data_IF_012885775627
#
_entry.id   IF_012885775627
#
_cell.length_a   1.000
_cell.length_b   1.000
_cell.length_c   1.000
_cell.angle_alpha   90.00
_cell.angle_beta   90.00
_cell.angle_gamma   90.00
#
_symmetry.space_group_name_H-M   'P 1'
#
loop_
_entity.id
_entity.type
_entity.pdbx_description
1 polymer ?
#
# COMPACT_ATOMS: atom_id res chain seq x y z
N UNK A 1 -3.11 -0.18 -18.20
CA UNK A 1 -3.28 -0.88 -17.23
C UNK A 1 -3.91 -1.68 -16.74
N UNK A 2 -4.03 -2.98 -16.55
CA UNK A 2 -5.10 -3.96 -15.91
C UNK A 2 -5.82 -3.76 -14.58
N UNK A 3 -6.88 -3.99 -14.68
CA UNK A 3 -7.66 -3.97 -13.17
C UNK A 3 -8.37 -5.30 -13.29
N UNK A 4 -8.17 -5.92 -11.81
CA UNK A 4 -8.47 -6.90 -11.65
C UNK A 4 -9.85 -6.58 -10.45
N UNK A 5 -11.38 -7.28 -10.89
CA UNK A 5 -12.48 -6.44 -9.78
C UNK A 5 -13.09 -7.74 -8.83
N UNK A 6 -13.07 -8.05 -7.93
CA UNK A 6 -13.75 -9.32 -6.85
C UNK A 6 -14.95 -8.15 -6.04
N UNK A 7 -15.78 -9.04 -5.80
CA UNK A 7 -16.90 -8.95 -4.57
C UNK A 7 -17.94 -8.00 -4.97
N UNK A 8 -18.80 -7.24 -4.10
CA UNK A 8 -19.38 -6.23 -4.96
C UNK A 8 -19.95 -5.36 -3.24
N UNK A 9 -20.10 -4.27 -3.61
CA UNK A 9 -20.69 -3.11 -2.58
C UNK A 9 -19.58 -2.06 -2.42
N UNK A 10 -19.70 -1.20 -1.95
CA UNK A 10 -18.81 -0.07 -1.77
C UNK A 10 -17.16 -0.03 -2.77
N UNK A 11 -16.67 0.77 -3.27
CA UNK A 11 -15.44 0.51 -3.97
C UNK A 11 -14.05 0.79 -3.01
N UNK A 12 -13.26 -0.18 -3.14
CA UNK A 12 -12.38 0.11 -2.41
C UNK A 12 -10.69 -0.38 -3.73
N UNK A 13 -10.34 0.44 -3.81
CA UNK A 13 -9.17 0.60 -4.60
C UNK A 13 -7.88 0.00 -4.00
N UNK A 14 -7.22 -1.15 -4.15
CA UNK A 14 -6.40 -1.53 -3.26
C UNK A 14 -4.72 -1.54 -4.69
N UNK A 15 -4.09 -0.42 -4.09
CA UNK A 15 -2.60 -0.68 -4.36
C UNK A 15 -1.17 -1.69 -4.49
N UNK A 16 -1.19 -2.28 -5.03
CA UNK A 16 -0.12 -3.65 -4.46
C UNK A 16 1.12 -3.07 -3.83
N UNK A 17 1.86 -3.83 -3.53
CA UNK A 17 3.33 -3.85 -3.10
C UNK A 17 4.40 -4.20 -4.48
N UNK A 18 5.41 -3.60 -4.24
CA UNK A 18 6.65 -3.62 -4.98
C UNK A 18 6.87 -5.10 -5.55
N UNK A 19 6.30 -6.14 -5.10
CA UNK A 19 6.37 -7.69 -5.32
C UNK A 19 5.10 -8.12 -6.23
N UNK A 20 4.39 -6.70 -6.42
CA UNK A 20 3.37 -6.77 -7.40
C UNK A 20 1.96 -7.50 -7.05
N UNK A 21 1.06 -7.55 -7.80
CA UNK A 21 -0.04 -8.68 -7.31
C UNK A 21 -1.24 -9.63 -6.75
N UNK A 22 -0.82 -9.39 -5.54
CA UNK A 22 -1.41 -10.87 -4.56
C UNK A 22 -2.84 -11.13 -3.91
N UNK A 23 -3.32 -12.07 -4.22
CA UNK A 23 -4.79 -12.15 -3.75
C UNK A 23 -4.47 -12.74 -2.54
N UNK A 24 -4.39 -11.80 -1.20
CA UNK A 24 -4.28 -12.08 0.13
C UNK A 24 -5.51 -12.72 0.69
N UNK A 25 -5.45 -13.31 1.88
CA UNK A 25 -6.58 -13.53 2.90
C UNK A 25 -7.66 -12.26 3.46
N UNK A 26 -6.46 -11.19 3.80
CA UNK A 26 -7.29 -9.87 3.81
C UNK A 26 -8.68 -9.37 2.24
N UNK A 27 -7.80 -9.32 1.50
CA UNK A 27 -8.27 -9.23 -0.06
C UNK A 27 -9.79 -9.57 -0.11
N UNK A 28 -9.40 -10.84 0.05
CA UNK A 28 -10.56 -11.82 0.00
C UNK A 28 -11.44 -11.65 1.06
N UNK A 29 -11.76 -11.54 2.20
CA UNK A 29 -12.29 -11.18 3.22
C UNK A 29 -12.91 -9.74 2.74
N UNK A 30 -12.15 -8.73 3.06
CA UNK A 30 -12.62 -7.35 2.46
C UNK A 30 -13.95 -7.24 1.17
N UNK A 31 -13.28 -8.43 0.03
CA UNK A 31 -14.04 -8.94 -1.15
C UNK A 31 -15.44 -8.98 -0.59
N UNK A 32 -15.84 -9.81 0.52
CA UNK A 32 -17.04 -10.53 0.89
C UNK A 32 -18.02 -8.83 1.25
N UNK A 33 -17.79 -7.85 1.21
CA UNK A 33 -18.29 -6.79 1.56
C UNK A 33 -18.36 -5.58 0.75
N UNK A 34 -17.32 -5.35 -0.19
CA UNK A 34 -16.52 -4.02 -1.19
C UNK A 34 -16.16 -4.74 -1.91
N UNK A 35 -16.34 -3.83 -3.28
CA UNK A 35 -15.81 -3.99 -4.53
C UNK A 35 -14.25 -3.35 -4.83
N UNK A 36 -13.37 -4.72 -5.10
CA UNK A 36 -12.35 -3.90 -4.93
C UNK A 36 -11.94 -4.13 -6.35
N UNK A 37 -11.46 -2.76 -6.29
CA UNK A 37 -10.65 -2.90 -7.74
C UNK A 37 -9.08 -2.74 -7.48
N UNK A 38 -8.64 -3.71 -8.33
CA UNK A 38 -6.45 -4.07 -8.33
C UNK A 38 -6.06 -3.97 -9.21
N UNK A 39 -5.68 -2.87 -9.59
CA UNK A 39 -5.05 -2.20 -10.75
C UNK A 39 -3.34 -3.37 -10.63
N UNK A 40 -2.87 -3.34 -11.60
CA UNK A 40 -1.64 -3.80 -11.68
C UNK A 40 -0.97 -2.68 -12.88
N UNK A 41 0.35 -1.82 -11.65
CA UNK A 41 0.73 -0.73 -12.18
C UNK A 41 1.85 -1.44 -13.59
N UNK A 42 2.04 -0.45 -14.28
CA UNK A 42 2.59 -0.98 -15.38
C UNK A 42 4.21 -1.34 -15.40
N UNK A 43 4.45 -2.02 -16.00
CA UNK A 43 5.74 -3.27 -15.89
C UNK A 43 5.63 -3.58 -14.82
N UNK A 44 5.09 -3.90 -13.91
CA UNK A 44 4.66 -5.38 -12.69
C UNK A 44 4.01 -6.69 -13.86
N UNK A 45 3.75 -6.97 -12.57
CA UNK A 45 3.57 -8.69 -13.48
C UNK A 45 3.62 -8.94 -15.05
N UNK A 46 4.91 -8.67 -15.44
CA UNK A 46 4.42 -9.10 -16.71
C UNK A 46 3.91 -8.14 -17.88
N UNK A 47 3.14 -7.32 -17.07
CA UNK A 47 2.35 -6.32 -17.93
C UNK A 47 3.37 -4.77 -18.81
N UNK A 48 2.55 -4.36 -19.97
CA UNK A 48 3.64 -3.67 -20.28
C UNK A 48 4.01 -2.44 -19.46
N UNK A 49 5.35 -1.30 -19.94
CA UNK A 49 5.19 -0.31 -19.42
C UNK A 49 4.33 0.82 -20.13
N UNK A 50 4.66 1.48 -19.18
CA UNK A 50 3.87 3.18 -20.01
C UNK A 50 5.28 4.45 -19.86
N UNK A 51 5.67 4.67 -21.56
CA UNK A 51 6.81 5.33 -21.31
C UNK A 51 6.27 6.67 -20.47
N UNK A 52 4.83 7.33 -20.79
CA UNK A 52 4.73 8.49 -19.88
C UNK A 52 4.13 8.02 -18.38
N UNK A 53 4.80 7.42 -17.83
CA UNK A 53 4.75 7.18 -16.45
C UNK A 53 5.98 6.50 -15.75
N UNK A 54 6.77 7.63 -14.94
CA UNK A 54 8.04 7.61 -14.82
C UNK A 54 8.23 7.27 -12.75
N UNK A 55 7.15 7.74 -12.71
CA UNK A 55 7.04 8.16 -11.08
C UNK A 55 6.02 7.77 -10.28
N UNK A 56 6.10 7.63 -8.82
CA UNK A 56 5.19 7.49 -7.81
C UNK A 56 3.77 8.15 -8.06
N UNK A 57 4.30 9.35 -8.62
CA UNK A 57 2.97 10.90 -8.37
C UNK A 57 2.32 10.42 -9.96
N UNK A 58 2.85 10.05 -11.27
CA UNK A 58 2.82 10.15 -12.12
C UNK A 58 1.39 7.92 -12.15
N UNK A 59 2.03 7.58 -11.23
CA UNK A 59 1.44 6.27 -11.37
C UNK A 59 -0.06 6.59 -9.96
N UNK A 60 0.25 7.58 -9.15
CA UNK A 60 -1.17 7.92 -8.49
C UNK A 60 -2.26 9.23 -9.37
N UNK A 61 -1.85 9.77 -10.67
CA UNK A 61 -2.20 10.48 -11.18
C UNK A 61 -2.87 9.42 -11.88
N UNK A 62 -2.43 8.29 -13.04
CA UNK A 62 -3.38 7.14 -13.71
C UNK A 62 -4.01 6.29 -12.63
N UNK A 63 -3.82 5.93 -11.55
CA UNK A 63 -4.94 5.72 -10.46
C UNK A 63 -6.15 6.66 -10.34
N UNK A 64 -5.69 8.07 -10.24
CA UNK A 64 -7.03 9.05 -10.61
C UNK A 64 -8.04 8.90 -11.56
N UNK A 65 -7.48 8.69 -12.37
CA UNK A 65 -7.83 8.76 -14.16
C UNK A 65 -8.54 7.50 -14.24
N UNK A 66 -8.52 6.27 -13.76
CA UNK A 66 -8.78 5.10 -13.51
C UNK A 66 -10.62 5.18 -12.98
N UNK A 67 -10.22 5.40 -11.66
CA UNK A 67 -11.19 6.22 -10.61
C UNK A 67 -12.30 7.09 -11.35
N UNK A 68 -11.97 7.95 -11.62
CA UNK A 68 -12.76 8.86 -12.33
C UNK A 68 -12.90 8.50 -13.12
N UNK A 69 -12.99 7.69 -14.28
CA UNK A 69 -13.56 6.91 -15.27
C UNK A 69 -14.49 5.59 -14.88
N UNK A 70 -14.03 4.67 -14.40
CA UNK A 70 -14.74 3.79 -14.25
C UNK A 70 -15.15 3.36 -12.62
N UNK A 71 -15.22 4.30 -11.32
CA UNK A 71 -15.83 4.35 -10.32
C UNK A 71 -16.99 5.66 -10.65
N UNK A 72 -16.32 6.65 -10.87
CA UNK A 72 -16.80 7.62 -10.87
C UNK A 72 -17.27 8.75 -9.74
N UNK A 73 -17.08 8.21 -8.79
CA UNK A 73 -17.15 8.90 -7.11
C UNK A 73 -15.77 8.55 -6.68
N UNK A 74 -15.48 9.48 -5.41
CA UNK A 74 -14.56 9.17 -4.71
C UNK A 74 -14.53 7.48 -3.67
N UNK A 75 -13.77 6.91 -3.94
CA UNK A 75 -13.79 5.96 -3.06
C UNK A 75 -12.68 5.63 -2.14
N UNK A 76 -12.59 4.53 -1.03
CA UNK A 76 -12.15 4.59 -0.19
C UNK A 76 -10.54 3.25 -1.12
N UNK A 77 -9.14 3.73 -0.69
CA UNK A 77 -8.05 3.65 -1.37
C UNK A 77 -7.46 2.71 -0.10
N UNK A 78 -6.65 1.49 -0.52
CA UNK A 78 -5.30 1.03 0.45
C UNK A 78 -4.30 0.53 -0.09
N UNK A 79 -2.92 1.12 0.74
CA UNK A 79 -2.07 0.95 -0.17
C UNK A 79 -1.28 -0.06 0.96
N UNK A 80 -0.30 -1.28 0.13
CA UNK A 80 0.65 -1.52 0.77
C UNK A 80 2.29 -1.21 0.12
N UNK A 81 2.95 -0.88 1.02
CA UNK A 81 4.40 -0.45 1.16
C UNK A 81 4.84 0.16 -0.06
N UNK A 82 5.15 0.00 -1.12
CA UNK A 82 5.15 0.82 -2.76
C UNK A 82 4.01 1.46 -3.17
N UNK A 83 2.84 0.49 -3.12
CA UNK A 83 1.36 1.27 -3.61
C UNK A 83 0.66 1.98 -2.12
N UNK A 84 1.31 1.51 -1.27
CA UNK A 84 1.65 2.59 -0.24
C UNK A 84 1.48 4.19 -0.33
N UNK A 85 2.87 4.77 -0.99
CA UNK A 85 3.59 5.55 -1.54
C UNK A 85 2.69 6.26 -2.41
N UNK A 86 2.16 5.21 -3.59
CA UNK A 86 1.48 5.65 -5.04
C UNK A 86 -0.25 6.27 -4.24
N UNK A 87 -0.80 5.52 -3.06
CA UNK A 87 -2.05 6.17 -2.43
C UNK A 87 -1.69 7.52 -2.18
N UNK A 88 -0.67 7.68 -1.70
CA UNK A 88 -0.10 9.02 -0.67
C UNK A 88 -0.37 10.08 -1.65
N UNK A 89 0.71 9.56 -2.76
CA UNK A 89 0.22 10.75 -4.41
C UNK A 89 -0.64 10.52 -4.75
N UNK A 90 -1.41 9.94 -4.60
CA UNK A 90 -3.23 9.85 -5.64
C UNK A 90 -4.00 10.68 -4.50
N UNK A 91 -3.82 10.70 -2.73
CA UNK A 91 -4.54 11.72 -2.21
C UNK A 91 -3.69 13.15 -2.22
N UNK A 92 -2.72 12.96 -2.68
CA UNK A 92 -1.93 14.68 -2.87
C UNK A 92 -2.73 15.07 -4.29
N UNK A 93 -2.94 14.78 -5.55
CA UNK A 93 -2.96 15.17 -6.71
C UNK A 93 -4.47 14.78 -6.88
N UNK A 94 -5.52 14.21 -6.35
CA UNK A 94 -6.70 13.85 -6.91
C UNK A 94 -7.80 13.86 -5.12
N UNK A 95 -7.29 14.61 -4.46
CA UNK A 95 -7.72 14.74 -3.13
C UNK A 95 -9.59 14.45 -3.06
N UNK A 96 -10.09 14.78 -4.26
CA UNK A 96 -11.33 14.69 -4.66
C UNK A 96 -11.95 13.02 -4.67
N UNK A 97 -11.42 12.45 -5.48
CA UNK A 97 -11.17 11.26 -5.14
C UNK A 97 -10.83 9.77 -4.14
N UNK A 98 -10.73 10.39 -2.82
CA UNK A 98 -10.29 9.87 -2.10
C UNK A 98 -11.04 9.62 -0.86
N UNK A 99 -11.77 9.35 -0.31
CA UNK A 99 -12.90 9.69 0.72
C UNK A 99 -11.59 8.55 1.94
N UNK A 100 -11.37 7.54 1.92
CA UNK A 100 -10.34 7.07 3.22
C UNK A 100 -9.25 6.47 2.43
N UNK A 101 -8.19 6.72 3.34
CA UNK A 101 -6.87 6.04 2.82
C UNK A 101 -6.74 4.90 4.24
N UNK A 102 -6.15 3.62 3.67
CA UNK A 102 -5.50 2.55 4.42
C UNK A 102 -4.28 2.49 4.16
N UNK A 103 -3.21 2.76 4.82
CA UNK A 103 -1.92 2.79 4.87
C UNK A 103 -1.14 1.69 5.39
N UNK A 104 -0.68 0.19 4.65
CA UNK A 104 0.09 -0.70 5.20
C UNK A 104 1.54 -0.27 5.06
N UNK A 105 2.28 0.03 5.83
CA UNK A 105 3.58 0.33 5.85
C UNK A 105 4.47 0.48 4.70
N UNK A 106 3.39 2.25 4.28
CA UNK A 106 4.44 2.85 3.41
C UNK A 106 5.52 3.21 2.99
N UNK A 107 6.14 2.95 2.14
CA UNK A 107 7.43 3.48 1.24
C UNK A 107 7.38 4.46 1.08
N UNK A 108 8.52 5.36 0.75
CA UNK A 108 8.79 6.48 0.02
C UNK A 108 9.21 7.45 1.10
N UNK A 109 9.45 7.37 2.19
CA UNK A 109 9.54 8.31 3.71
C UNK A 109 10.99 8.80 4.35
N UNK A 110 11.38 7.51 3.73
CA UNK A 110 12.69 7.40 4.41
C UNK A 110 13.35 6.33 3.47
N UNK A 111 14.86 6.57 3.50
CA UNK A 111 15.76 5.57 2.58
C UNK A 111 15.62 4.19 2.81
N UNK A 112 15.55 3.52 1.94
CA UNK A 112 15.99 2.07 2.24
C UNK A 112 17.48 1.69 2.63
N UNK A 113 17.18 0.72 3.42
CA UNK A 113 18.77 0.20 4.01
C UNK A 113 19.29 -0.53 2.44
N UNK A 114 20.49 0.00 2.70
CA UNK A 114 21.22 -0.33 1.34
C UNK A 114 21.90 -1.79 1.39
N UNK A 115 21.91 -2.49 2.88
CA UNK A 115 21.78 -3.79 2.85
C UNK A 115 21.11 -4.69 2.31
N UNK A 116 19.64 -4.20 2.34
CA UNK A 116 18.58 -4.96 1.88
C UNK A 116 18.25 -4.47 0.86
N UNK A 117 18.56 -3.38 0.44
CA UNK A 117 18.34 -3.51 -1.15
C UNK A 117 19.02 -4.03 -2.04
N UNK A 118 20.37 -4.05 -1.63
CA UNK A 118 21.09 -4.81 -2.75
C UNK A 118 21.32 -6.72 -2.49
N UNK A 119 20.20 -6.80 -1.53
CA UNK A 119 20.46 -8.32 -1.05
C UNK A 119 18.91 -9.15 -1.31
N UNK A 120 18.62 -9.75 -2.25
CA UNK A 120 17.15 -9.88 -2.52
C UNK A 120 16.60 -11.05 -1.33
N UNK A 121 17.23 -11.59 -0.79
CA UNK A 121 17.11 -13.27 -0.26
C UNK A 121 16.89 -12.14 1.28
N UNK A 122 17.86 -11.04 1.74
CA UNK A 122 17.74 -11.20 3.09
C UNK A 122 16.22 -9.96 3.09
N UNK A 123 15.77 -9.07 1.86
CA UNK A 123 15.47 -8.31 2.00
C UNK A 123 13.51 -9.53 2.10
N UNK A 124 13.82 -10.74 1.18
CA UNK A 124 12.39 -11.73 1.28
C UNK A 124 12.35 -11.93 3.00
N UNK A 125 13.27 -12.32 3.44
CA UNK A 125 13.61 -12.73 4.59
C UNK A 125 12.78 -11.73 5.48
N UNK A 126 13.04 -10.08 5.91
CA UNK A 126 12.77 -9.15 6.65
C UNK A 126 11.05 -8.86 5.72
N UNK A 127 10.50 -9.20 4.93
CA UNK A 127 8.99 -8.86 4.59
C UNK A 127 8.28 -9.61 5.67
N UNK A 128 8.72 -10.78 6.31
CA UNK A 128 7.92 -11.95 7.14
C UNK A 128 8.11 -11.78 8.66
N UNK A 129 7.34 -12.04 9.35
CA UNK A 129 7.45 -12.54 10.84
C UNK A 129 7.16 -14.21 11.15
N UNK A 130 5.89 -14.46 10.08
CA UNK A 130 5.82 -16.23 9.71
C UNK A 130 5.69 -15.86 8.43
N UNK A 131 7.21 -16.31 7.73
CA UNK A 131 7.09 -16.86 6.21
C UNK A 131 6.25 -18.24 5.98
N UNK A 132 6.37 -18.95 7.12
CA UNK A 132 5.36 -20.28 7.51
C UNK A 132 3.87 -20.02 6.64
N UNK A 133 3.54 -18.59 6.76
CA UNK A 133 1.81 -18.71 6.75
C UNK A 133 1.78 -17.87 5.22
N UNK A 134 2.82 -17.84 4.72
CA UNK A 134 2.60 -17.30 3.03
C UNK A 134 1.76 -18.63 2.39
N UNK A 135 0.71 -17.97 2.18
CA UNK A 135 -0.44 -18.96 1.34
C UNK A 135 -0.80 -19.24 -0.45
N UNK A 136 0.06 -18.25 -1.12
CA UNK A 136 0.73 -17.57 -2.01
C UNK A 136 1.49 -18.29 -2.53
N UNK A 137 1.54 -18.89 -4.14
CA UNK A 137 3.28 -19.05 -4.72
C UNK A 137 3.50 -18.02 -4.92
N UNK A 138 4.88 -18.53 -4.84
CA UNK A 138 6.06 -17.58 -5.46
C UNK A 138 5.91 -17.03 -6.97
N UNK A 139 6.19 -15.82 -7.89
CA UNK A 139 6.51 -15.59 -8.59
C UNK A 139 7.11 -16.33 -9.41
N UNK A 140 7.97 -16.54 -10.92
CA UNK A 140 8.77 -16.99 -11.71
C UNK A 140 9.52 -15.67 -11.52
N UNK A 141 10.96 -16.20 -11.09
CA UNK A 141 12.39 -15.65 -10.78
C UNK A 141 12.39 -14.13 -11.82
N UNK A 142 12.04 -14.47 -13.19
CA UNK A 142 12.00 -13.32 -14.32
C UNK A 142 11.14 -12.16 -13.71
N UNK A 143 9.15 -12.56 -13.46
CA UNK A 143 8.91 -11.78 -12.97
C UNK A 143 9.03 -10.92 -11.74
N UNK A 144 9.76 -11.74 -10.69
CA UNK A 144 10.14 -10.86 -9.36
C UNK A 144 11.10 -10.27 -9.88
N UNK A 145 12.19 -10.54 -10.91
CA UNK A 145 13.55 -9.79 -10.84
C UNK A 145 12.93 -8.30 -11.72
N UNK A 146 11.72 -8.66 -12.74
CA UNK A 146 11.27 -7.46 -13.22
C UNK A 146 10.30 -6.21 -12.30
N UNK A 147 9.88 -6.74 -11.50
CA UNK A 147 8.94 -6.49 -10.30
C UNK A 147 10.04 -5.48 -9.45
N UNK A 148 11.23 -5.95 -9.55
CA UNK A 148 12.12 -5.17 -8.93
C UNK A 148 12.99 -3.85 -9.07
N UNK A 149 13.38 -4.22 -10.44
CA UNK A 149 13.69 -3.14 -11.55
C UNK A 149 11.95 -2.23 -11.80
N UNK A 150 11.27 -2.47 -11.55
CA UNK A 150 9.92 -1.11 -11.62
C UNK A 150 10.31 -0.66 -9.98
N UNK A 151 10.35 -1.02 -9.23
CA UNK A 151 10.43 -0.47 -8.39
C UNK A 151 11.85 0.49 -8.41
N UNK A 152 12.82 0.34 -8.91
CA UNK A 152 14.08 1.51 -8.88
C UNK A 152 13.56 2.55 -10.11
N UNK A 153 12.97 2.02 -11.07
CA UNK A 153 12.06 2.79 -12.31
C UNK A 153 11.52 3.93 -11.78
N UNK A 154 10.70 3.45 -10.87
CA UNK A 154 9.34 4.54 -10.27
C UNK A 154 9.85 5.27 -8.90
N UNK A 155 11.15 4.82 -8.34
CA UNK A 155 11.13 5.50 -6.93
C UNK A 155 12.38 6.46 -7.24
N UNK A 156 12.99 7.21 -5.87
CA UNK A 156 14.09 7.37 -6.07
C UNK A 156 15.18 7.07 -5.72
N UNK A 157 16.67 7.07 -5.88
CA UNK A 157 17.41 6.52 -5.87
C UNK A 157 18.17 5.15 -4.80
N UNK A 158 17.81 6.46 -3.68
CA UNK A 158 17.63 6.07 -2.33
C UNK A 158 16.69 5.63 -1.61
N UNK A 159 15.80 5.76 -2.35
CA UNK A 159 14.08 4.78 -1.62
C UNK A 159 13.29 6.46 -1.43
N UNK A 160 13.74 7.33 -1.14
CA UNK A 160 12.90 8.65 -0.53
C UNK A 160 12.54 9.37 -1.02
N UNK A 161 11.30 9.76 -1.22
CA UNK A 161 10.46 10.79 -1.83
C UNK A 161 10.50 12.13 -1.16
N UNK A 162 11.14 12.89 -1.56
CA UNK A 162 11.53 14.19 -0.79
C UNK A 162 10.55 14.82 -1.08
N UNK A 163 9.27 15.23 -2.36
CA UNK A 163 8.76 16.17 -2.93
C UNK A 163 7.07 15.40 -1.70
N UNK A 164 6.90 14.05 -1.70
CA UNK A 164 5.71 13.31 -0.91
C UNK A 164 6.09 13.72 0.50
N UNK A 165 7.39 13.61 1.17
CA UNK A 165 7.42 13.99 2.10
C UNK A 165 6.86 15.41 2.36
N UNK A 166 7.40 16.18 2.06
CA UNK A 166 6.99 17.73 2.60
C UNK A 166 5.61 18.48 2.22
N UNK A 167 4.42 17.21 0.98
CA UNK A 167 3.49 17.64 0.94
C UNK A 167 2.68 16.84 1.66
N UNK A 168 2.58 16.39 2.26
CA UNK A 168 2.01 15.46 3.30
C UNK A 168 0.85 15.86 3.78
N UNK A 169 1.44 16.60 4.56
CA UNK A 169 -0.06 17.79 5.47
C UNK A 169 -1.23 18.88 5.03
N UNK A 170 -0.63 18.33 3.16
CA UNK A 170 -2.02 18.57 2.13
C UNK A 170 -2.97 17.92 2.32
N UNK A 171 -2.80 16.55 2.51
CA UNK A 171 -3.61 15.37 2.24
C UNK A 171 -4.94 15.41 3.34
N UNK A 172 -6.08 15.13 2.85
CA UNK A 172 -7.49 15.71 3.33
C UNK A 172 -7.85 13.97 4.05
N UNK A 173 -7.91 13.30 3.46
CA UNK A 173 -7.84 12.22 3.69
C UNK A 173 -8.25 11.59 4.74
N UNK A 174 -9.14 10.91 6.15
CA UNK A 174 -9.16 10.48 7.20
C UNK A 174 -8.49 9.21 6.81
N UNK A 175 -7.29 9.31 7.38
CA UNK A 175 -5.87 7.49 7.21
C UNK A 175 -5.93 6.80 8.12
N UNK A 176 -5.71 5.58 8.25
CA UNK A 176 -5.11 4.71 8.69
C UNK A 176 -3.99 4.14 8.46
N UNK A 177 -3.27 4.13 9.49
CA UNK A 177 -1.52 3.60 9.41
C UNK A 177 -1.74 2.95 9.93
N UNK A 178 -1.10 0.96 9.23
CA UNK A 178 -0.69 0.74 9.99
C UNK A 178 0.51 -0.07 10.03
N UNK A 179 1.08 -0.71 10.64
CA UNK A 179 2.41 -1.07 11.21
C UNK A 179 3.08 -2.02 12.15
N UNK A 180 3.74 -3.32 11.41
CA UNK A 180 4.00 -4.42 11.81
C UNK A 180 4.80 -4.18 13.31
N UNK A 181 5.07 -4.53 14.27
CA UNK A 181 6.25 -4.49 15.41
C UNK A 181 7.71 -4.87 15.05
N UNK A 182 7.52 -6.04 13.71
CA UNK A 182 8.38 -6.47 13.92
C UNK A 182 9.10 -6.18 12.33
N UNK A 183 8.57 -4.91 12.11
CA UNK A 183 8.79 -4.67 10.53
C UNK A 183 10.72 -4.01 10.58
N UNK A 184 11.11 -4.58 9.55
CA UNK A 184 12.62 -4.53 9.64
C UNK A 184 13.09 -3.77 8.42
N UNK A 185 12.07 -3.21 7.31
CA UNK A 185 12.17 -2.53 6.13
C UNK A 185 11.75 -1.17 6.51
N UNK A 186 10.50 -0.97 7.20
CA UNK A 186 10.22 0.59 7.38
C UNK A 186 10.32 0.61 8.71
N UNK A 187 11.19 1.29 9.48
CA UNK A 187 11.13 2.09 10.61
C UNK A 187 9.95 2.50 11.34
N UNK A 188 9.83 2.37 12.22
CA UNK A 188 8.37 2.86 13.46
C UNK A 188 8.64 4.19 13.56
N UNK A 189 9.59 5.06 13.30
CA UNK A 189 9.69 6.06 13.66
C UNK A 189 9.57 7.07 12.17
N UNK A 190 9.53 6.24 11.15
CA UNK A 190 8.63 6.53 10.09
C UNK A 190 7.24 6.82 10.20
N UNK A 191 6.82 5.40 10.01
CA UNK A 191 5.35 5.62 10.59
C UNK A 191 4.72 7.23 12.06
N UNK A 192 5.65 7.14 12.47
CA UNK A 192 5.51 8.18 13.64
C UNK A 192 5.23 9.49 12.87
N UNK A 193 6.52 9.78 12.74
CA UNK A 193 6.23 11.33 11.51
C UNK A 193 5.49 11.01 10.61
N UNK A 194 4.64 10.17 10.08
CA UNK A 194 3.77 10.29 8.79
C UNK A 194 2.81 10.30 9.69
N UNK A 195 2.23 10.05 10.42
CA UNK A 195 1.00 10.45 11.84
C UNK A 195 1.04 11.81 11.96
N UNK A 196 2.31 12.24 12.27
CA UNK A 196 2.49 13.52 12.81
C UNK A 196 2.33 14.89 11.83
N UNK A 197 2.32 14.24 10.66
CA UNK A 197 2.24 15.27 9.18
C UNK A 197 0.91 14.78 8.59
N UNK A 198 0.23 14.25 8.78
CA UNK A 198 -1.11 13.85 8.80
C UNK A 198 -2.36 14.34 9.28
N UNK A 199 -3.01 15.24 8.58
CA UNK A 199 -4.40 16.05 9.55
C UNK A 199 -4.88 15.60 10.71
N UNK A 200 -5.38 14.07 9.77
CA UNK A 200 -6.42 13.32 9.93
C UNK A 200 -5.76 11.91 10.08
N UNK A 201 -5.36 11.23 11.11
CA UNK A 201 -4.38 9.73 10.88
C UNK A 201 -4.75 9.29 11.84
N UNK A 202 -5.29 8.14 12.09
CA UNK A 202 -4.90 6.73 12.74
C UNK A 202 -3.83 6.33 12.91
N UNK A 203 -2.53 5.90 14.03
CA UNK A 203 -1.43 4.81 13.66
C UNK A 203 -1.37 3.72 14.45
N UNK A 204 -1.53 2.17 13.95
CA UNK A 204 -1.79 0.99 14.47
C UNK A 204 -1.01 0.29 14.23
N UNK A 205 -0.39 -0.28 15.78
CA UNK A 205 0.65 -1.32 15.54
C UNK A 205 -0.03 -2.74 15.38
N UNK A 206 0.38 -3.72 14.46
CA UNK A 206 -0.41 -4.97 14.49
C UNK A 206 1.12 -5.74 15.37
N UNK A 207 0.92 -6.35 16.69
CA UNK A 207 1.96 -7.48 17.37
C UNK A 207 1.77 -8.32 16.23
N UNK A 208 3.42 -8.90 16.47
CA UNK A 208 3.97 -10.09 15.76
C UNK A 208 3.44 -10.01 13.97
N UNK A 209 3.75 -8.99 13.78
CA UNK A 209 3.89 -8.87 12.18
C UNK A 209 5.14 -8.21 11.92
N UNK A 210 5.76 -8.77 10.60
CA UNK A 210 6.71 -8.03 10.06
C UNK A 210 6.06 -6.73 9.24
N UNK A 211 6.76 -6.65 7.94
CA UNK A 211 6.36 -5.84 6.91
C UNK A 211 5.14 -6.04 6.13
N UNK A 212 4.94 -7.15 5.76
CA UNK A 212 3.84 -8.10 5.13
C UNK A 212 2.45 -8.22 5.98
N UNK A 213 2.06 -7.57 6.87
CA UNK A 213 1.02 -7.69 7.88
C UNK A 213 -0.26 -8.71 7.50
N UNK A 214 -0.30 -8.45 6.15
CA UNK A 214 -1.88 -9.16 5.55
C UNK A 214 -1.61 -10.85 5.34
N UNK A 215 -0.01 -10.82 5.89
CA UNK A 215 0.07 -12.65 5.36
C UNK A 215 0.47 -12.74 6.77
N UNK A 216 1.04 -12.17 7.96
CA UNK A 216 1.29 -12.39 9.39
C UNK A 216 0.50 -12.51 10.23
N UNK A 217 -0.31 -11.65 9.88
CA UNK A 217 -1.99 -11.32 10.88
C UNK A 217 -2.77 -10.76 10.46
N UNK A 218 -3.89 -12.18 9.38
CA UNK A 218 -4.51 -11.44 8.38
C UNK A 218 -6.05 -11.15 8.88
N UNK A 219 -6.28 -11.73 10.41
CA UNK A 219 -7.51 -11.97 10.66
C UNK A 219 -7.38 -10.72 11.06
N UNK A 220 -6.48 -10.39 12.24
CA UNK A 220 -6.37 -8.87 13.11
C UNK A 220 -6.54 -8.00 11.92
N UNK A 221 -5.47 -7.60 10.32
CA UNK A 221 -5.11 -6.72 9.74
C UNK A 221 -6.96 -6.56 8.82
N UNK A 222 -7.62 -7.76 8.66
CA UNK A 222 -8.86 -7.51 8.03
C UNK A 222 -9.83 -7.25 8.83
N UNK A 223 -9.80 -7.30 9.85
CA UNK A 223 -10.96 -6.81 10.89
C UNK A 223 -10.71 -5.17 11.36
N UNK A 224 -9.25 -4.86 11.51
CA UNK A 224 -8.64 -3.73 11.88
C UNK A 224 -9.14 -2.85 10.50
N UNK A 225 -9.09 -3.04 8.95
CA UNK A 225 -9.14 -2.32 8.49
C UNK A 225 -10.86 -2.18 7.88
N UNK A 226 -11.82 -3.06 7.68
CA UNK A 226 -13.09 -3.26 7.80
C UNK A 226 -13.63 -2.30 8.87
N UNK A 227 -13.11 -2.21 9.84
CA UNK A 227 -13.77 -1.32 11.24
C UNK A 227 -13.19 -0.09 10.76
N UNK A 228 -12.37 0.38 10.45
CA UNK A 228 -11.99 1.43 10.28
C UNK A 228 -12.78 2.04 8.89
N UNK A 229 -12.98 1.49 7.73
CA UNK A 229 -13.59 1.73 7.06
C UNK A 229 -15.25 2.00 6.97
N UNK A 230 -15.92 1.36 8.20
CA UNK A 230 -17.17 1.72 8.74
C UNK A 230 -17.26 2.71 10.01
N UNK A 231 -16.36 3.04 10.31
CA UNK A 231 -16.58 4.08 11.79
C UNK A 231 -15.69 5.64 10.84
N UNK A 232 -15.21 4.94 10.16
CA UNK A 232 -14.64 6.76 9.42
C UNK A 232 -13.64 7.42 10.96
N UNK A 233 -13.96 8.79 10.88
CA UNK A 233 -14.09 9.82 11.92
C UNK A 233 -14.56 9.31 13.31
N UNK A 234 -15.38 7.91 13.25
CA UNK A 234 -15.55 7.73 14.75
C UNK A 234 -14.85 6.44 15.27
N UNK A 235 -13.55 5.73 14.48
CA UNK A 235 -12.94 5.10 14.82
C UNK A 235 -12.32 5.02 15.63
N UNK A 236 -12.28 4.03 16.84
CA UNK A 236 -11.83 3.98 17.90
C UNK A 236 -10.96 2.81 17.96
N UNK A 237 -9.59 2.92 18.20
CA UNK A 237 -8.82 1.70 18.73
C UNK A 237 -9.08 1.55 20.09
N UNK A 238 -9.73 -0.17 20.24
CA UNK A 238 -10.16 -0.72 21.39
C UNK A 238 -8.85 -0.61 22.26
N UNK A 239 -8.65 -0.22 23.26
CA UNK A 239 -7.33 -0.61 24.32
C UNK A 239 -8.12 -2.35 25.13
N UNK A 240 -7.15 -2.76 24.39
CA UNK A 240 -7.09 -4.65 25.32
C UNK A 240 -6.92 -4.72 26.81
#
# INVERSE_FOLDING_TARGET
MNVEKRGAGRPLVYLHPGGGVRWTRVLERLALARTLHVPTFPGFDGTPTDAAVNSRCELGRLVGGYIEKNIGTACDVMGCSFGGAVALWLALERPELVDHLVLECPAGLQSTDAALRNNPHAFYKALFAHPEKVSYERKPEEIEARNRAMLAHYGAEDGKDRELSEALGRIRATTLIVHGTEDRIIAADTMRLLKSRLARAFLVYVWDAAHNIEVDQPERMGALVESFLERSDAFVVPYA
#
